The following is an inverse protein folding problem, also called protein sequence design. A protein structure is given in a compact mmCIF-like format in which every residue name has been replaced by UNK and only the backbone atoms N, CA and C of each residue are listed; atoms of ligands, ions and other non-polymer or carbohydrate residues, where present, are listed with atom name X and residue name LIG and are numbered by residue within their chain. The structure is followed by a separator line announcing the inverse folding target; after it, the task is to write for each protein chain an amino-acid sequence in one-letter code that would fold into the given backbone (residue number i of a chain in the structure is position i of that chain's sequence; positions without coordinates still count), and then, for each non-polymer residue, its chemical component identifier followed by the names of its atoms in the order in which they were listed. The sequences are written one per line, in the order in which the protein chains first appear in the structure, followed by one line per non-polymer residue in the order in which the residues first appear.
data_IF_237496374064
#
_entry.id   IF_237496374064
#
_cell.length_a   1.000
_cell.length_b   1.000
_cell.length_c   1.000
_cell.angle_alpha   90.00
_cell.angle_beta   90.00
_cell.angle_gamma   90.00
#
_symmetry.space_group_name_H-M   'P 1'
#
loop_
_entity.id
_entity.type
_entity.pdbx_description
1 polymer ?
#
# COMPACT_ATOMS: atom_id res chain seq x y z
N UNK A 1 17.27 2.88 0.70
CA UNK A 1 15.73 2.35 0.15
C UNK A 1 14.59 2.04 0.32
N UNK A 2 13.49 2.71 0.09
CA UNK A 2 12.33 1.55 0.38
C UNK A 2 12.33 0.54 -0.66
N UNK A 3 12.29 -0.75 -0.19
CA UNK A 3 12.23 -2.10 -0.40
C UNK A 3 10.36 -2.32 -1.22
N UNK A 4 10.38 -2.94 -2.31
CA UNK A 4 9.00 -3.26 -2.32
C UNK A 4 8.32 -4.14 -1.67
N UNK A 5 7.07 -3.75 -1.14
CA UNK A 5 5.87 -4.43 -0.10
C UNK A 5 5.94 -6.30 -0.88
N UNK A 6 5.74 -6.74 -0.55
CA UNK A 6 5.83 -8.37 -0.53
C UNK A 6 4.46 -8.35 -0.93
N UNK A 7 3.49 -9.49 -1.68
CA UNK A 7 2.02 -9.94 -1.93
C UNK A 7 1.93 -10.40 -0.14
N UNK A 8 2.51 -10.75 0.44
CA UNK A 8 2.47 -11.79 1.98
C UNK A 8 2.16 -9.98 3.18
N UNK A 9 2.90 -9.12 2.53
CA UNK A 9 2.61 -7.58 3.02
C UNK A 9 1.22 -6.97 2.95
N UNK A 10 0.95 -6.74 1.53
CA UNK A 10 0.06 -6.66 0.93
C UNK A 10 -1.47 -7.18 1.76
N UNK A 11 -1.42 -8.84 1.72
CA UNK A 11 -2.16 -9.55 2.46
C UNK A 11 -2.92 -9.20 3.48
N UNK A 12 -2.09 -8.55 4.50
CA UNK A 12 -2.49 -8.05 5.53
C UNK A 12 -3.68 -7.55 5.82
N UNK A 13 -4.05 -6.77 4.71
CA UNK A 13 -5.35 -5.82 4.64
C UNK A 13 -6.09 -5.79 3.47
N UNK A 14 -5.46 -6.67 2.42
CA UNK A 14 -6.03 -6.63 0.81
C UNK A 14 -6.09 -8.11 0.69
N UNK A 15 -7.19 -8.21 -0.15
CA UNK A 15 -7.64 -9.68 -0.58
C UNK A 15 -6.46 -10.10 -2.39
N UNK A 16 -5.97 -10.95 -2.72
CA UNK A 16 -5.41 -11.45 -3.98
C UNK A 16 -5.60 -10.80 -5.39
N UNK A 17 -7.20 -10.83 -4.80
CA UNK A 17 -7.73 -10.45 -6.65
C UNK A 17 -7.33 -8.62 -6.45
N UNK A 18 -7.58 -7.79 -5.17
CA UNK A 18 -7.11 -6.54 -5.80
C UNK A 18 -5.45 -6.62 -6.57
N UNK A 19 -4.45 -7.10 -5.59
CA UNK A 19 -3.17 -7.30 -6.06
C UNK A 19 -2.95 -7.89 -7.12
N UNK A 20 -4.13 -9.10 -7.52
CA UNK A 20 -3.69 -9.10 -9.15
C UNK A 20 -4.11 -8.49 -10.07
N UNK A 21 -5.23 -7.68 -10.36
CA UNK A 21 -5.65 -6.62 -10.77
C UNK A 21 -4.81 -5.56 -10.90
N UNK A 22 -3.91 -5.11 -9.64
CA UNK A 22 -3.19 -3.84 -10.03
C UNK A 22 -2.14 -4.48 -11.10
N UNK A 23 -1.20 -6.05 -10.63
CA UNK A 23 -0.25 -6.28 -11.64
C UNK A 23 -0.74 -6.25 -12.97
N UNK A 24 -1.93 -6.49 -13.56
CA UNK A 24 -2.31 -6.73 -14.49
C UNK A 24 -2.39 -4.98 -14.87
N UNK A 25 -2.55 -4.17 -14.52
CA UNK A 25 -3.09 -3.00 -15.06
C UNK A 25 -1.31 -2.48 -15.15
N UNK A 26 -0.26 -3.00 -15.07
CA UNK A 26 0.90 -3.04 -15.54
C UNK A 26 1.00 -3.24 -16.73
N UNK A 27 0.52 -3.80 -17.11
CA UNK A 27 0.54 -4.37 -19.00
C UNK A 27 -0.57 -3.97 -19.30
N UNK A 28 -1.93 -3.61 -19.24
CA UNK A 28 -2.82 -3.18 -19.84
C UNK A 28 -2.33 -2.14 -21.03
N UNK A 29 -2.79 -1.67 -21.93
CA UNK A 29 -2.75 -0.50 -22.57
C UNK A 29 -3.50 0.55 -21.94
N UNK A 30 -3.98 1.98 -22.76
CA UNK A 30 -3.78 2.87 -21.84
C UNK A 30 -5.46 3.03 -21.47
N UNK A 31 -5.97 2.72 -22.90
CA UNK A 31 -7.44 2.54 -22.80
C UNK A 31 -8.37 1.80 -21.94
N UNK A 32 -8.03 0.18 -21.91
CA UNK A 32 -7.89 -1.28 -20.79
C UNK A 32 -7.85 0.06 -19.81
N UNK A 33 -6.58 0.86 -19.43
CA UNK A 33 -7.00 1.45 -17.58
C UNK A 33 -7.61 2.32 -17.58
N UNK A 34 -7.80 2.99 -18.31
CA UNK A 34 -9.21 3.92 -18.25
C UNK A 34 -10.52 3.38 -18.21
N UNK A 35 -10.72 2.18 -18.55
CA UNK A 35 -11.84 2.07 -18.39
C UNK A 35 -12.01 0.96 -17.03
N UNK A 36 -10.78 0.83 -16.64
CA UNK A 36 -10.37 0.16 -15.33
C UNK A 36 -10.73 1.01 -14.53
N UNK A 37 -10.01 2.46 -14.90
CA UNK A 37 -10.21 3.70 -13.62
C UNK A 37 -11.65 3.78 -13.08
N UNK A 38 -12.60 3.89 -14.40
CA UNK A 38 -14.15 4.23 -14.10
C UNK A 38 -14.72 3.03 -13.27
N UNK A 39 -13.93 2.17 -13.08
CA UNK A 39 -14.97 1.17 -12.24
C UNK A 39 -15.04 1.74 -10.66
N UNK A 40 -13.73 2.65 -10.16
CA UNK A 40 -13.68 2.83 -9.03
C UNK A 40 -13.92 4.57 -8.69
N UNK A 41 -14.37 4.72 -7.39
CA UNK A 41 -13.96 6.05 -7.23
C UNK A 41 -13.23 6.69 -6.85
N UNK A 42 -12.84 7.76 -7.88
CA UNK A 42 -11.82 8.70 -7.82
C UNK A 42 -10.46 8.05 -7.86
N UNK A 43 -10.01 7.20 -8.59
CA UNK A 43 -8.73 6.88 -8.97
C UNK A 43 -8.59 6.59 -10.13
N UNK A 44 -7.18 6.42 -10.73
CA UNK A 44 -6.68 6.52 -11.63
C UNK A 44 -5.45 5.59 -11.96
N UNK A 45 -5.26 4.90 -13.05
CA UNK A 45 -4.08 3.44 -12.56
C UNK A 45 -3.16 4.34 -13.91
N UNK A 46 -1.78 3.68 -13.59
CA UNK A 46 -0.53 4.17 -14.74
C UNK A 46 -0.11 2.71 -14.88
N UNK A 47 0.72 2.80 -15.76
CA UNK A 47 1.57 1.55 -16.30
C UNK A 47 2.21 1.22 -15.05
N UNK A 48 2.86 2.21 -14.00
CA UNK A 48 3.65 1.89 -12.59
C UNK A 48 3.16 1.95 -11.18
N UNK A 49 1.76 1.74 -11.20
CA UNK A 49 0.93 2.11 -10.24
C UNK A 49 0.56 0.81 -9.23
N UNK A 50 0.91 -0.31 -9.61
CA UNK A 50 1.18 -1.58 -8.66
C UNK A 50 2.50 -0.94 -7.99
N UNK A 51 3.62 -1.31 -8.99
CA UNK A 51 4.71 -0.73 -8.23
C UNK A 51 4.97 0.18 -7.57
N UNK A 52 5.06 1.41 -7.47
CA UNK A 52 4.55 2.72 -6.83
C UNK A 52 3.67 2.80 -5.20
N UNK A 53 2.61 1.76 -5.44
CA UNK A 53 2.19 1.31 -4.42
C UNK A 53 2.66 0.65 -3.33
N UNK A 54 3.26 -0.52 -3.72
CA UNK A 54 4.22 -1.54 -3.30
C UNK A 54 5.44 -0.51 -2.92
N UNK A 55 6.04 0.42 -3.08
CA UNK A 55 7.03 1.09 -2.49
C UNK A 55 6.70 2.39 -1.23
N UNK A 56 5.49 2.73 -1.71
CA UNK A 56 4.46 3.31 -0.57
C UNK A 56 4.37 2.75 0.79
N UNK A 57 4.01 1.39 0.68
CA UNK A 57 3.69 0.31 1.53
C UNK A 57 4.93 0.50 2.30
N UNK A 58 5.81 -0.20 1.09
CA UNK A 58 7.26 -0.81 1.52
C UNK A 58 8.04 0.69 2.59
N UNK A 59 8.06 1.44 1.96
CA UNK A 59 8.85 2.75 2.69
C UNK A 59 7.91 2.70 4.36
N UNK A 60 6.26 2.70 4.46
CA UNK A 60 5.94 2.70 5.86
C UNK A 60 6.68 1.18 6.22
N UNK A 61 6.96 0.06 5.86
CA UNK A 61 7.18 -1.06 6.60
C UNK A 61 8.54 -0.74 7.39
N UNK A 62 9.71 -0.34 5.86
CA UNK A 62 11.44 0.54 6.31
C UNK A 62 11.41 1.43 7.74
N UNK A 63 10.34 2.44 7.62
CA UNK A 63 10.25 3.33 8.66
C UNK A 63 9.44 2.86 10.40
N UNK A 64 9.00 1.62 9.96
CA UNK A 64 8.17 0.59 11.38
C UNK A 64 9.56 0.28 11.85
N UNK A 65 10.48 -0.56 10.92
CA UNK A 65 11.45 -1.37 11.11
C UNK A 65 12.61 -0.41 12.12
N UNK A 66 12.81 0.61 11.46
CA UNK A 66 14.03 1.47 11.76
C UNK A 66 13.79 2.36 13.27
N UNK A 67 12.36 2.56 13.64
CA UNK A 67 11.75 2.79 14.84
C UNK A 67 12.06 1.75 15.82
N UNK A 68 11.31 0.31 15.24
CA UNK A 68 11.59 -0.96 15.99
C UNK A 68 13.06 -1.26 16.35
N UNK A 69 13.78 -1.07 15.36
CA UNK A 69 15.32 -1.28 15.94
C UNK A 69 16.25 -0.29 16.98
N UNK A 70 15.58 0.85 16.84
CA UNK A 70 15.54 2.22 18.09
C UNK A 70 16.99 2.54 16.96
N UNK A 71 16.97 2.83 15.61
CA UNK A 71 18.06 3.48 14.98
C UNK A 71 17.39 4.72 14.85
N UNK A 72 16.08 5.00 14.94
CA UNK A 72 15.80 6.80 15.00
C UNK A 72 14.65 6.72 16.30
N UNK A 73 14.15 8.19 16.30
CA UNK A 73 13.01 8.19 17.18
C UNK A 73 11.79 8.54 16.87
N UNK A 74 11.91 9.02 15.28
CA UNK A 74 10.47 9.00 14.88
C UNK A 74 10.95 9.19 13.27
N UNK A 75 9.81 8.79 12.63
CA UNK A 75 9.99 8.59 10.95
C UNK A 75 8.96 9.40 10.25
N UNK A 76 9.12 9.91 9.28
CA UNK A 76 8.03 10.61 8.41
C UNK A 76 8.09 9.68 6.26
N UNK A 77 6.91 9.36 6.11
CA UNK A 77 7.32 8.45 4.72
C UNK A 77 6.02 9.63 4.36
N UNK A 78 7.42 10.07 2.91
CA UNK A 78 6.52 11.10 1.48
C UNK A 78 6.03 10.37 0.83
N UNK A 79 5.09 9.41 0.65
CA UNK A 79 4.94 8.50 -0.24
C UNK A 79 3.55 8.90 -1.06
N UNK A 80 3.66 8.37 -1.98
CA UNK A 80 2.56 8.74 -2.86
C UNK A 80 2.44 7.23 -4.23
N UNK A 81 1.60 6.31 -4.33
CA UNK A 81 0.17 6.86 -3.81
C UNK A 81 -0.65 7.24 -2.42
N UNK A 82 -1.67 7.86 -2.00
CA UNK A 82 -1.76 7.72 -0.19
C UNK A 82 -2.25 6.08 -0.52
N UNK A 83 -2.90 6.01 0.96
CA UNK A 83 -3.25 4.49 1.44
C UNK A 83 -4.83 4.60 2.34
N UNK A 84 -5.51 5.38 2.80
CA UNK A 84 -5.92 5.34 4.03
C UNK A 84 -7.70 5.36 3.45
N UNK A 85 -8.18 5.40 2.31
CA UNK A 85 -9.56 5.04 1.73
C UNK A 85 -9.36 3.50 1.13
N UNK A 86 -8.22 3.16 0.71
CA UNK A 86 -8.29 1.75 0.10
C UNK A 86 -8.99 0.66 1.18
N UNK A 87 -9.78 -0.15 0.36
CA UNK A 87 -10.71 -1.01 1.09
C UNK A 87 -10.13 -2.34 0.48
N UNK A 88 -10.55 -3.44 1.19
CA UNK A 88 -10.27 -5.05 1.33
C UNK A 88 -9.64 -5.25 0.07
N UNK A 89 -10.81 -4.98 -0.93
CA UNK A 89 -10.65 -5.58 -2.28
C UNK A 89 -10.97 -4.45 -3.40
N UNK A 90 -10.98 -2.97 -3.13
CA UNK A 90 -10.88 -1.85 -3.47
C UNK A 90 -10.31 -0.84 -3.39
N UNK A 91 -9.51 0.48 -4.52
CA UNK A 91 -8.60 1.04 -4.68
C UNK A 91 -10.13 2.36 -4.39
N UNK A 92 -9.56 2.96 -3.65
CA UNK A 92 -10.69 4.38 -3.70
C UNK A 92 -10.55 5.92 -3.22
N UNK A 93 -10.41 7.15 -3.88
CA UNK A 93 -9.68 8.40 -3.03
C UNK A 93 -8.30 8.40 -3.49
N UNK A 94 -8.14 7.93 -4.57
CA UNK A 94 -6.33 7.88 -5.38
C UNK A 94 -5.76 7.01 -4.19
N UNK A 95 -6.04 6.32 -3.46
CA UNK A 95 -5.75 5.46 -2.22
C UNK A 95 -5.75 4.03 -3.46
N UNK A 96 -4.35 3.20 -3.32
CA UNK A 96 -4.24 1.95 -4.29
C UNK A 96 -4.32 0.95 -2.80
N UNK A 97 -3.53 0.70 -2.05
CA UNK A 97 -3.14 0.01 -0.55
C UNK A 97 -3.09 1.25 0.30
N UNK A 98 -3.50 0.27 1.36
CA UNK A 98 -4.10 0.99 2.54
C UNK A 98 -2.27 1.14 3.66
N UNK A 99 -1.81 1.82 3.31
CA UNK A 99 -0.23 1.82 3.49
C UNK A 99 -0.19 1.78 5.25
N UNK A 100 -1.40 2.86 5.75
CA UNK A 100 -1.27 3.04 7.43
C UNK A 100 -2.09 1.26 8.05
N UNK A 101 -2.72 1.31 7.44
CA UNK A 101 -3.77 -0.10 8.13
C UNK A 101 -2.33 -1.28 7.93
N UNK A 102 -2.06 -1.48 6.81
CA UNK A 102 -1.02 -2.50 6.51
C UNK A 102 0.29 -2.39 7.60
N UNK A 103 1.07 -0.96 7.72
CA UNK A 103 1.54 -0.46 8.25
C UNK A 103 1.57 -0.93 9.97
N UNK A 104 0.07 -0.70 10.57
CA UNK A 104 -0.58 -1.21 11.76
C UNK A 104 -0.54 -2.62 12.17
N UNK A 105 -0.79 -3.39 10.65
CA UNK A 105 -0.99 -4.55 10.69
C UNK A 105 0.78 -5.60 10.95
N UNK A 106 1.17 -4.85 10.34
CA UNK A 106 2.32 -5.17 10.01
C UNK A 106 3.20 -4.84 11.83
N UNK A 107 3.11 -3.90 12.06
CA UNK A 107 3.53 -4.04 13.66
C UNK A 107 2.71 -5.05 14.65
N UNK A 108 1.86 -5.04 14.68
CA UNK A 108 1.15 -5.82 15.48
C UNK A 108 1.79 -7.70 15.16
N UNK A 109 1.44 -8.12 13.73
CA UNK A 109 1.76 -8.97 13.66
C UNK A 109 3.26 -9.80 13.25
N UNK A 110 4.04 -9.03 12.41
CA UNK A 110 5.54 -8.82 12.77
C UNK A 110 6.17 -8.10 13.75
N UNK A 111 6.18 -7.61 14.48
CA UNK A 111 7.34 -6.47 15.27
C UNK A 111 6.59 -6.82 16.76
N UNK A 112 5.67 -7.46 16.94
CA UNK A 112 4.54 -7.72 18.16
C UNK A 112 4.27 -6.65 18.94
N UNK A 113 3.91 -5.18 18.46
CA UNK A 113 3.31 -4.05 19.19
C UNK A 113 1.57 -4.78 19.49
N UNK A 114 1.23 -4.47 20.62
CA UNK A 114 -0.06 -4.57 21.03
C UNK A 114 -1.03 -3.87 20.39
N UNK A 115 -1.11 -2.70 20.53
CA UNK A 115 -1.92 -1.26 20.50
C UNK A 115 -0.91 -0.64 19.87
N UNK A 116 -1.07 -0.56 18.35
CA UNK A 116 -0.94 0.60 17.38
C UNK A 116 -2.22 1.99 17.53
N UNK A 117 -2.05 2.86 17.25
CA UNK A 117 -2.87 4.36 17.44
C UNK A 117 -3.31 4.83 16.45
N UNK A 118 -3.72 4.80 15.33
CA UNK A 118 -4.25 5.46 14.40
C UNK A 118 -4.83 6.71 14.69
N UNK A 119 -4.23 7.97 14.19
CA UNK A 119 -4.14 9.31 14.22
C UNK A 119 -4.81 9.72 13.01
#
# INVERSE_FOLDING_TARGET
MAELATDDDLLLCHNMELIQTLKESGIANDDERKELSKKFDSVYFSKNTDKVARLAVGAVIEALMTLHRGDVRNAFCLIRPPGHHAMLKEPCGFCIFNNVAIGAKYAIERLHYRRPVLM
#
